data_IF_422529439529
#
_entry.id   IF_422529439529
#
_cell.length_a   1.000
_cell.length_b   1.000
_cell.length_c   1.000
_cell.angle_alpha   90.00
_cell.angle_beta   90.00
_cell.angle_gamma   90.00
#
_symmetry.space_group_name_H-M   'P 1'
#
loop_
_entity.id
_entity.type
_entity.pdbx_description
1 polymer ?
#
# COMPACT_ATOMS: atom_id res chain seq x y z
N UNK A 1 -16.75 -10.75 -17.48
CA UNK A 1 -16.18 -11.31 -17.07
C UNK A 1 -16.07 -12.81 -17.69
N UNK A 2 -14.57 -13.67 -18.15
CA UNK A 2 -14.88 -14.85 -17.98
C UNK A 2 -14.55 -15.74 -17.02
N UNK A 3 -14.94 -16.92 -16.45
CA UNK A 3 -14.87 -17.39 -15.61
C UNK A 3 -13.76 -18.37 -16.04
N UNK A 4 -12.67 -18.51 -15.28
CA UNK A 4 -11.41 -19.26 -14.95
C UNK A 4 -11.93 -20.44 -15.14
N UNK A 5 -12.38 -21.23 -15.41
CA UNK A 5 -12.03 -22.80 -15.69
C UNK A 5 -10.81 -23.96 -14.92
N UNK A 6 -11.94 -23.59 -13.15
CA UNK A 6 -10.39 -25.04 -12.93
C UNK A 6 -10.97 -26.16 -13.23
N UNK A 7 -10.02 -26.30 -14.14
CA UNK A 7 -9.63 -28.02 -14.55
C UNK A 7 -8.87 -28.13 -12.89
N UNK A 8 -9.69 -29.59 -12.35
CA UNK A 8 -9.08 -30.19 -11.77
C UNK A 8 -7.87 -31.10 -12.41
N UNK A 9 -6.43 -30.62 -12.35
CA UNK A 9 -5.46 -31.23 -12.99
C UNK A 9 -4.93 -32.14 -11.55
N UNK A 10 -5.10 -33.44 -11.36
CA UNK A 10 -4.61 -34.58 -10.61
C UNK A 10 -3.53 -34.67 -10.84
N UNK A 11 -1.99 -34.00 -10.56
CA UNK A 11 -1.00 -34.53 -10.32
C UNK A 11 0.74 -33.56 -10.78
N UNK A 12 -0.30 -32.24 -10.24
CA UNK A 12 0.87 -31.46 -9.91
C UNK A 12 1.24 -30.70 -8.76
N UNK A 13 2.37 -31.63 -7.95
CA UNK A 13 2.85 -31.40 -6.88
C UNK A 13 3.75 -29.85 -7.23
N UNK A 14 2.62 -29.01 -7.85
CA UNK A 14 3.37 -27.02 -8.31
C UNK A 14 3.10 -26.66 -6.49
N UNK A 15 3.46 -25.22 -6.82
CA UNK A 15 3.35 -24.36 -5.70
C UNK A 15 1.62 -23.89 -5.90
N UNK A 16 1.19 -23.56 -4.43
CA UNK A 16 0.13 -23.54 -4.36
C UNK A 16 -0.23 -21.99 -4.70
N UNK A 17 -0.59 -21.70 -5.16
CA UNK A 17 -1.00 -20.14 -5.62
C UNK A 17 -1.92 -19.48 -4.31
N UNK A 18 -1.44 -18.33 -4.10
CA UNK A 18 -3.03 -17.83 -2.86
C UNK A 18 -2.70 -16.54 -3.86
N UNK A 19 -4.11 -15.91 -3.44
CA UNK A 19 -4.40 -14.43 -4.18
C UNK A 19 -3.56 -13.69 -2.88
N UNK A 20 -3.03 -12.74 -3.24
CA UNK A 20 -2.60 -11.53 -2.68
C UNK A 20 -3.23 -10.13 -2.59
N UNK A 21 -3.41 -9.06 -2.16
CA UNK A 21 -3.71 -8.05 -1.93
C UNK A 21 -3.21 -7.19 -1.00
N UNK A 22 -2.00 -6.25 -0.97
CA UNK A 22 -1.30 -5.51 -0.70
C UNK A 22 -1.82 -4.09 -0.67
N UNK A 23 -2.88 -3.60 -1.53
CA UNK A 23 -3.47 -2.18 -1.19
C UNK A 23 -4.49 -2.10 -0.76
N UNK A 24 -4.68 -1.84 0.14
CA UNK A 24 -5.98 -1.92 1.03
C UNK A 24 -6.16 -1.14 1.91
N UNK A 25 -7.38 -0.41 2.11
CA UNK A 25 -7.78 0.74 3.27
C UNK A 25 -8.78 0.62 4.24
N UNK A 26 -8.34 0.48 5.21
CA UNK A 26 -9.04 0.44 6.52
C UNK A 26 -10.58 1.89 6.50
N UNK A 27 -11.64 1.66 7.34
CA UNK A 27 -12.67 2.75 7.52
C UNK A 27 -11.73 4.08 8.15
N UNK A 28 -10.52 3.99 8.51
CA UNK A 28 -9.31 4.65 9.63
C UNK A 28 -9.32 5.93 8.26
N UNK A 29 -9.91 6.10 6.94
CA UNK A 29 -9.45 6.85 6.01
C UNK A 29 -10.76 7.10 5.31
N UNK A 30 -10.79 8.87 4.51
CA UNK A 30 -11.71 8.94 3.74
C UNK A 30 -12.09 8.35 2.71
N UNK A 31 -11.19 8.04 1.73
CA UNK A 31 -11.28 6.80 0.67
C UNK A 31 -12.01 5.62 1.37
N UNK A 32 -12.22 5.19 2.30
CA UNK A 32 -13.16 4.06 2.41
C UNK A 32 -14.20 4.01 2.33
N UNK A 33 -15.41 4.32 1.63
CA UNK A 33 -16.35 4.08 1.62
C UNK A 33 -17.14 3.33 2.30
N UNK A 34 -17.68 4.09 3.47
CA UNK A 34 -18.58 3.03 4.23
C UNK A 34 -20.30 3.66 3.95
N UNK A 35 -20.66 2.11 4.11
CA UNK A 35 -21.92 2.02 3.85
C UNK A 35 -22.97 3.12 5.27
N UNK A 36 -24.16 3.41 4.50
CA UNK A 36 -24.99 3.97 5.21
C UNK A 36 -25.56 3.36 6.43
N UNK A 37 -25.59 4.36 7.84
CA UNK A 37 -25.75 4.19 8.92
C UNK A 37 -25.08 3.21 9.61
N UNK A 38 -23.73 3.51 9.49
CA UNK A 38 -22.43 2.99 10.27
C UNK A 38 -22.25 4.01 10.98
N UNK A 39 -22.12 3.96 12.13
CA UNK A 39 -21.57 4.63 13.30
C UNK A 39 -19.85 3.98 13.84
N UNK A 40 -19.11 5.35 13.52
CA UNK A 40 -17.56 4.58 13.85
C UNK A 40 -17.23 4.96 15.54
N UNK A 41 -18.51 5.54 16.37
CA UNK A 41 -17.84 5.75 17.52
C UNK A 41 -18.50 4.69 18.63
N UNK A 42 -19.82 3.30 17.48
CA UNK A 42 -20.11 2.04 17.76
C UNK A 42 -19.17 1.33 17.64
N UNK A 43 -19.16 0.30 18.66
CA UNK A 43 -18.15 -0.90 18.30
C UNK A 43 -18.17 -1.77 17.95
N UNK A 44 -19.81 -1.78 18.01
CA UNK A 44 -20.96 -2.74 17.66
C UNK A 44 -21.05 -2.49 15.71
N UNK A 45 -21.27 -1.37 15.63
CA UNK A 45 -20.71 -1.33 14.17
C UNK A 45 -19.24 -1.13 13.20
N UNK A 46 -18.51 -0.94 14.25
CA UNK A 46 -17.23 -1.09 13.84
C UNK A 46 -17.16 -2.79 13.74
N UNK A 47 -17.76 -3.21 14.55
CA UNK A 47 -17.62 -5.18 14.44
C UNK A 47 -17.85 -5.88 13.19
N UNK A 48 -18.84 -5.06 13.25
CA UNK A 48 -20.15 -5.76 12.33
C UNK A 48 -19.33 -4.92 10.96
N UNK A 49 -18.79 -3.90 10.26
CA UNK A 49 -18.25 -3.74 9.27
C UNK A 49 -17.15 -4.28 8.74
N UNK A 50 -16.61 -4.56 9.88
CA UNK A 50 -14.95 -5.79 9.69
C UNK A 50 -15.02 -6.77 9.54
N UNK A 51 -16.27 -7.39 9.80
CA UNK A 51 -16.89 -8.84 9.70
C UNK A 51 -17.07 -8.88 8.13
N UNK A 52 -17.94 -7.68 7.59
CA UNK A 52 -18.07 -7.72 6.48
C UNK A 52 -17.05 -7.61 4.81
N UNK A 53 -16.15 -6.47 6.21
CA UNK A 53 -14.81 -6.17 4.95
C UNK A 53 -13.96 -7.65 4.54
N UNK A 54 -13.85 -8.29 5.90
CA UNK A 54 -12.82 -9.58 5.79
C UNK A 54 -13.97 -11.00 4.74
N UNK A 55 -15.09 -10.91 5.41
CA UNK A 55 -15.93 -11.54 4.50
C UNK A 55 -15.93 -11.42 2.67
N UNK A 56 -15.76 -10.18 2.29
CA UNK A 56 -15.48 -9.97 0.76
C UNK A 56 -14.04 -10.20 0.53
N UNK A 57 -12.99 -10.36 1.35
CA UNK A 57 -11.66 -10.92 0.78
C UNK A 57 -11.66 -11.77 0.98
N UNK A 58 -12.51 -13.34 1.56
CA UNK A 58 -12.63 -14.28 1.92
C UNK A 58 -13.60 -14.67 0.70
N UNK A 59 -14.51 -13.94 -0.05
CA UNK A 59 -15.28 -14.11 -1.16
C UNK A 59 -13.78 -14.20 -2.55
N UNK A 60 -13.37 -12.49 -2.34
CA UNK A 60 -12.51 -12.56 -3.46
C UNK A 60 -10.86 -13.63 -3.41
N UNK A 61 -11.09 -14.33 -2.43
CA UNK A 61 -10.07 -15.18 -2.07
C UNK A 61 -8.55 -15.11 -1.85
N UNK A 62 -8.45 -13.78 -1.48
CA UNK A 62 -7.35 -13.04 -0.60
C UNK A 62 -7.03 -14.30 0.40
N UNK A 63 -6.02 -14.50 0.60
CA UNK A 63 -5.28 -15.11 1.56
C UNK A 63 -4.02 -14.74 2.11
N UNK A 64 -3.76 -13.31 1.28
CA UNK A 64 -2.21 -12.50 2.43
C UNK A 64 -3.11 -11.04 2.06
N UNK A 65 -3.23 -10.13 2.49
CA UNK A 65 -3.77 -8.54 2.52
C UNK A 65 -2.41 -7.75 3.21
N UNK A 66 -2.77 -6.30 3.15
CA UNK A 66 -1.97 -5.97 3.69
C UNK A 66 -3.03 -4.03 4.30
N UNK A 67 -2.88 -3.73 5.39
CA UNK A 67 -3.85 -2.35 5.41
C UNK A 67 -2.62 -1.27 5.17
N UNK A 68 -2.85 -0.40 4.13
CA UNK A 68 -2.06 0.73 4.03
C UNK A 68 -2.74 1.88 3.95
N UNK A 69 -2.91 1.63 5.16
CA UNK A 69 -3.91 4.15 5.09
C UNK A 69 -2.95 4.34 4.98
N UNK A 70 -3.39 6.14 4.58
CA UNK A 70 -2.14 7.35 3.99
C UNK A 70 -1.46 7.08 5.52
N UNK A 71 -0.68 7.85 5.66
CA UNK A 71 0.71 8.38 6.03
C UNK A 71 0.62 7.32 7.51
N UNK A 72 0.38 6.36 7.60
CA UNK A 72 0.00 6.15 9.20
C UNK A 72 -0.75 4.93 9.30
N UNK A 73 -0.03 4.03 10.35
CA UNK A 73 -0.93 2.84 11.02
C UNK A 73 -2.26 2.62 11.94
N UNK A 74 -3.51 2.75 11.39
CA UNK A 74 -4.66 2.61 12.09
C UNK A 74 -4.41 1.23 13.19
N UNK A 75 -3.88 1.96 14.70
CA UNK A 75 -3.87 0.61 15.00
C UNK A 75 -5.48 -0.02 15.45
N UNK A 76 -6.25 0.73 16.31
CA UNK A 76 -7.95 0.39 16.16
C UNK A 76 -8.32 -0.66 14.82
N UNK A 77 -7.86 -0.14 13.72
CA UNK A 77 -8.25 -0.68 12.26
C UNK A 77 -7.83 -1.66 12.09
N UNK A 78 -6.04 -1.80 12.02
CA UNK A 78 -5.71 -2.92 11.96
C UNK A 78 -5.41 -3.87 12.67
N UNK A 79 -5.44 -3.76 13.95
CA UNK A 79 -5.95 -5.23 14.89
C UNK A 79 -7.36 -5.83 14.73
N UNK A 80 -8.72 -4.76 14.19
CA UNK A 80 -9.69 -5.59 14.63
C UNK A 80 -9.69 -6.05 13.67
N UNK A 81 -9.35 -5.90 11.95
CA UNK A 81 -9.27 -6.45 10.72
C UNK A 81 -8.40 -8.03 10.86
N UNK A 82 -7.06 -7.32 11.63
CA UNK A 82 -6.62 -8.77 11.69
C UNK A 82 -6.87 -9.91 12.76
N UNK A 83 -7.70 -9.54 13.66
CA UNK A 83 -8.46 -10.44 14.55
C UNK A 83 -9.43 -11.64 13.97
N UNK A 84 -10.30 -10.51 12.82
CA UNK A 84 -11.25 -11.00 12.67
C UNK A 84 -10.97 -12.05 10.95
N UNK A 85 -10.21 -11.16 10.22
CA UNK A 85 -8.88 -12.64 9.29
C UNK A 85 -8.43 -13.34 9.62
N UNK A 86 -8.34 -13.76 10.79
CA UNK A 86 -7.13 -14.69 10.99
C UNK A 86 -8.27 -15.73 11.08
N UNK A 87 -9.46 -15.51 11.62
CA UNK A 87 -10.44 -16.97 11.86
C UNK A 87 -10.78 -17.02 10.32
N UNK A 88 -10.45 -16.47 9.38
CA UNK A 88 -11.02 -16.93 8.11
C UNK A 88 -9.57 -17.13 7.58
N UNK A 89 -9.11 -17.33 7.53
CA UNK A 89 -7.34 -17.82 7.43
C UNK A 89 -6.70 -17.25 6.55
N UNK A 90 -6.94 -15.89 6.63
CA UNK A 90 -6.55 -14.77 5.78
C UNK A 90 -5.23 -14.04 6.67
N UNK A 91 -4.18 -13.53 6.21
CA UNK A 91 -2.60 -13.42 6.83
C UNK A 91 -2.97 -11.74 6.43
N UNK A 92 -2.57 -10.84 6.90
CA UNK A 92 -2.73 -9.34 7.23
C UNK A 92 -1.73 -8.90 7.86
N UNK A 93 -1.11 -7.83 7.39
CA UNK A 93 0.25 -7.42 7.13
C UNK A 93 -0.27 -5.66 7.65
N UNK A 94 0.59 -5.31 8.38
CA UNK A 94 0.50 -3.49 8.69
C UNK A 94 1.20 -3.17 7.45
N UNK A 95 0.59 -1.85 6.32
CA UNK A 95 1.45 -1.04 5.36
C UNK A 95 1.01 0.34 5.83
N UNK A 96 1.51 0.93 5.23
CA UNK A 96 1.30 2.46 4.69
C UNK A 96 1.24 2.59 3.31
N UNK A 97 -0.13 3.10 2.82
CA UNK A 97 0.49 4.54 1.70
C UNK A 97 0.89 5.73 2.36
N UNK A 98 2.04 5.88 1.67
CA UNK A 98 2.52 7.36 2.17
C UNK A 98 2.56 7.96 0.74
N UNK A 99 1.76 8.88 1.20
CA UNK A 99 1.32 10.19 0.66
C UNK A 99 2.18 11.74 0.92
N UNK A 100 3.22 11.42 -0.28
CA UNK A 100 4.40 12.71 -0.09
C UNK A 100 3.90 13.89 -1.34
N UNK A 101 4.67 15.32 -0.96
CA UNK A 101 5.02 16.21 -1.26
C UNK A 101 6.43 16.47 -1.26
N UNK A 102 6.96 15.91 -2.79
CA UNK A 102 8.65 16.16 -2.22
C UNK A 102 8.97 17.47 -3.34
N UNK A 103 10.04 18.28 -2.73
CA UNK A 103 10.66 19.65 -3.42
C UNK A 103 10.82 19.09 -4.43
N UNK A 104 10.38 19.90 -5.19
CA UNK A 104 10.46 20.26 -6.90
C UNK A 104 9.86 19.26 -7.37
N UNK A 105 9.00 18.61 -6.96
CA UNK A 105 7.77 17.64 -7.82
C UNK A 105 6.42 18.41 -8.05
N UNK A 106 5.79 18.27 -9.61
CA UNK A 106 5.05 18.92 -9.44
C UNK A 106 3.44 18.59 -9.00
N UNK A 107 3.40 17.25 -8.54
CA UNK A 107 2.75 16.62 -8.35
C UNK A 107 3.05 16.27 -6.86
N UNK A 108 2.15 15.15 -5.81
CA UNK A 108 2.22 14.36 -4.93
C UNK A 108 2.84 12.52 -5.45
N UNK A 109 3.69 12.16 -4.57
CA UNK A 109 4.08 10.48 -5.06
C UNK A 109 3.50 9.74 -3.95
N UNK A 110 2.60 8.70 -4.62
CA UNK A 110 2.37 7.59 -3.08
C UNK A 110 3.21 6.41 -3.17
N UNK A 111 3.59 5.55 -2.33
CA UNK A 111 4.04 4.69 -1.90
C UNK A 111 3.93 3.94 -1.28
N UNK A 112 4.09 2.39 -0.96
CA UNK A 112 3.50 1.75 -0.52
C UNK A 112 4.47 1.18 -0.02
N UNK A 113 4.22 0.85 1.69
CA UNK A 113 4.92 0.20 2.36
C UNK A 113 4.44 -0.79 3.42
N UNK A 114 4.97 -2.44 2.98
CA UNK A 114 3.97 -3.12 3.62
C UNK A 114 4.98 -3.44 4.75
N UNK A 115 5.02 -3.77 6.27
CA UNK A 115 6.12 -4.39 6.96
C UNK A 115 5.62 -5.84 7.35
N UNK A 116 6.83 -6.28 8.00
CA UNK A 116 7.02 -7.07 8.96
C UNK A 116 5.59 -7.39 10.23
N UNK A 117 5.10 -8.59 9.85
CA UNK A 117 3.63 -8.08 10.55
C UNK A 117 3.92 -8.24 12.42
N UNK A 118 5.25 -7.99 13.26
CA UNK A 118 5.26 -7.35 14.64
C UNK A 118 6.05 -6.51 14.27
N UNK A 119 6.23 -5.74 13.44
CA UNK A 119 6.41 -4.30 13.73
C UNK A 119 6.26 -3.27 14.75
N UNK A 120 7.10 -2.62 15.71
CA UNK A 120 6.19 -1.33 16.22
C UNK A 120 5.46 -0.97 15.48
N UNK A 121 4.30 -0.62 15.48
CA UNK A 121 2.88 0.45 15.22
C UNK A 121 3.48 2.31 15.75
N UNK A 122 3.35 2.30 17.15
CA UNK A 122 3.73 3.23 17.70
C UNK A 122 4.91 3.90 17.39
N UNK A 123 6.04 2.97 17.64
CA UNK A 123 7.23 3.91 16.93
C UNK A 123 7.60 4.27 15.14
N UNK A 124 6.51 3.29 14.35
CA UNK A 124 6.61 3.38 13.19
C UNK A 124 5.75 4.79 12.76
N UNK A 125 4.70 5.03 13.42
CA UNK A 125 3.80 6.66 13.24
C UNK A 125 4.52 7.21 13.85
N UNK A 126 5.52 6.85 14.85
CA UNK A 126 6.51 8.07 15.27
C UNK A 126 7.52 8.79 14.61
N UNK A 127 7.81 7.72 13.81
CA UNK A 127 9.00 8.09 12.50
C UNK A 127 8.43 8.32 11.42
N UNK A 128 7.14 8.04 10.76
CA UNK A 128 6.22 8.95 9.75
C UNK A 128 5.99 9.64 10.03
N UNK A 129 5.66 10.30 11.01
CA UNK A 129 5.82 11.72 11.34
C UNK A 129 6.44 13.06 11.59
N UNK A 130 8.00 11.83 11.78
CA UNK A 130 9.02 13.13 11.87
C UNK A 130 9.70 12.93 10.63
N UNK A 131 8.93 12.26 9.24
CA UNK A 131 9.73 12.81 7.73
C UNK A 131 8.99 14.07 7.27
N UNK A 132 7.98 14.48 8.30
CA UNK A 132 7.32 15.89 7.91
C UNK A 132 7.84 17.12 8.46
N UNK A 133 8.28 18.09 7.34
CA UNK A 133 8.94 19.39 8.04
C UNK A 133 8.49 20.35 8.52
N UNK A 134 6.71 19.78 9.03
CA UNK A 134 5.92 20.70 9.63
C UNK A 134 4.93 19.38 11.01
N UNK A 135 6.03 18.96 11.72
CA UNK A 135 5.53 18.05 12.61
C UNK A 135 4.50 18.74 13.39
N UNK A 136 4.49 19.79 13.74
CA UNK A 136 3.28 20.51 14.81
C UNK A 136 1.94 20.27 14.19
N UNK A 137 1.78 19.95 13.20
CA UNK A 137 0.53 19.89 11.77
C UNK A 137 0.13 18.45 11.93
N UNK A 138 -0.91 18.19 12.41
CA UNK A 138 -1.43 16.85 12.69
C UNK A 138 -1.53 16.43 10.91
N UNK A 139 -1.10 14.86 10.81
CA UNK A 139 -1.14 14.35 9.89
C UNK A 139 -2.59 14.32 9.05
N UNK A 140 -3.43 13.80 10.20
CA UNK A 140 -4.67 13.65 10.07
C UNK A 140 -5.68 14.52 10.97
N UNK A 141 -7.00 14.67 10.04
CA UNK A 141 -7.94 15.20 10.82
C UNK A 141 -9.18 14.50 10.47
N UNK A 142 -9.82 13.46 11.67
CA UNK A 142 -10.80 12.71 11.79
C UNK A 142 -10.17 11.49 10.35
N UNK A 143 -10.66 11.36 9.68
CA UNK A 143 -10.07 10.65 8.25
C UNK A 143 -9.49 10.68 6.99
N UNK A 144 -9.49 12.24 7.33
CA UNK A 144 -9.01 12.99 6.12
C UNK A 144 -6.89 12.86 6.31
N UNK A 145 -6.63 12.89 5.43
CA UNK A 145 -4.85 13.15 5.13
C UNK A 145 -4.73 14.17 4.37
N UNK A 146 -3.41 14.78 4.89
CA UNK A 146 -2.64 15.54 4.22
C UNK A 146 -1.38 14.70 3.92
N UNK A 147 -0.96 15.23 2.89
CA UNK A 147 0.82 15.08 2.34
C UNK A 147 1.89 15.65 3.69
N UNK A 148 2.39 14.29 3.14
CA UNK A 148 3.61 14.20 4.06
C UNK A 148 5.14 15.46 2.93
N UNK A 149 5.27 16.54 4.03
CA UNK A 149 6.16 17.46 3.06
C UNK A 149 7.10 17.21 3.80
N UNK A 150 8.27 16.11 2.28
CA UNK A 150 9.43 16.41 3.16
C UNK A 150 10.15 16.50 2.27
N UNK A 151 11.74 17.50 2.99
CA UNK A 151 13.13 17.94 2.51
C UNK A 151 13.58 16.86 2.15
N UNK A 152 13.68 15.62 2.14
CA UNK A 152 14.27 14.80 1.98
C UNK A 152 14.15 14.06 0.22
N UNK A 153 14.92 13.98 -0.70
CA UNK A 153 15.22 13.59 -1.58
C UNK A 153 14.43 11.94 -1.59
N UNK A 154 13.54 11.37 -2.73
CA UNK A 154 13.30 9.94 -2.37
C UNK A 154 14.05 9.33 -1.77
N UNK A 155 15.82 8.68 -2.96
CA UNK A 155 16.13 7.77 -2.38
C UNK A 155 17.10 7.73 -0.53
N UNK A 156 17.07 9.19 -0.67
CA UNK A 156 17.47 9.43 0.92
C UNK A 156 16.50 9.09 1.83
N UNK A 157 15.11 9.06 1.68
CA UNK A 157 13.71 8.69 2.33
C UNK A 157 13.89 7.20 2.42
N UNK A 158 13.87 6.27 1.11
CA UNK A 158 14.05 5.09 0.90
C UNK A 158 15.09 4.72 1.81
N UNK A 159 16.34 5.21 1.67
CA UNK A 159 17.30 4.63 2.52
C UNK A 159 17.14 4.24 4.04
N UNK A 160 16.47 5.45 4.64
CA UNK A 160 16.09 5.59 6.10
C UNK A 160 15.04 4.64 6.21
N UNK A 161 14.08 4.10 5.61
CA UNK A 161 13.27 3.22 5.79
C UNK A 161 13.56 1.72 5.80
N UNK A 162 14.68 1.52 4.93
CA UNK A 162 15.39 -0.07 4.83
C UNK A 162 16.66 0.14 6.03
N UNK A 163 16.80 0.79 6.48
CA UNK A 163 17.87 0.73 7.64
C UNK A 163 17.01 1.06 8.66
N UNK A 164 16.04 1.18 9.03
CA UNK A 164 15.20 0.94 10.48
C UNK A 164 14.17 -0.09 10.37
N UNK A 165 13.46 -0.63 8.87
CA UNK A 165 12.55 -1.98 8.61
C UNK A 165 12.62 -2.32 7.59
N UNK A 166 12.58 -3.58 8.13
CA UNK A 166 11.98 -4.90 7.12
C UNK A 166 10.89 -4.42 6.38
N UNK A 167 10.64 -4.03 5.19
CA UNK A 167 9.58 -3.54 4.27
C UNK A 167 9.72 -3.74 3.00
N UNK A 168 8.84 -3.93 2.55
CA UNK A 168 8.36 -4.23 0.75
C UNK A 168 8.44 -3.08 0.46
N UNK A 169 8.87 -1.97 -0.70
CA UNK A 169 8.66 -1.11 -1.68
C UNK A 169 8.10 -0.93 -2.29
N UNK A 170 6.49 -0.59 -2.59
CA UNK A 170 6.22 -0.40 -4.14
C UNK A 170 5.58 0.73 -4.70
N UNK A 171 5.87 0.85 -6.08
CA UNK A 171 4.98 1.70 -6.60
C UNK A 171 3.59 1.81 -6.75
N UNK A 172 2.87 2.09 -6.08
CA UNK A 172 1.35 1.95 -6.50
C UNK A 172 1.36 2.88 -7.50
N UNK A 173 -0.15 2.58 -8.73
CA UNK A 173 -0.86 2.77 -9.69
C UNK A 173 -0.41 4.08 -10.39
N UNK A 174 0.72 3.89 -10.90
CA UNK A 174 2.00 4.60 -11.38
C UNK A 174 1.56 5.80 -12.50
N UNK A 175 0.16 5.16 -13.11
CA UNK A 175 -0.32 5.88 -14.33
C UNK A 175 -1.31 7.25 -13.53
N UNK A 176 -1.35 6.88 -12.81
CA UNK A 176 -2.75 7.90 -11.95
C UNK A 176 -1.84 8.89 -11.39
N UNK A 177 -3.27 9.87 -10.93
CA UNK A 177 -2.67 11.01 -10.21
C UNK A 177 -1.76 10.81 -9.28
N UNK A 178 -0.63 11.34 -8.40
CA UNK A 178 0.12 10.86 -7.48
C UNK A 178 0.93 9.58 -7.97
N UNK A 179 1.01 9.06 -9.42
CA UNK A 179 2.15 7.73 -9.66
C UNK A 179 2.60 8.35 -10.11
N UNK A 180 3.79 7.73 -9.85
CA UNK A 180 5.51 7.44 -10.54
C UNK A 180 5.98 8.08 -11.50
N UNK A 181 4.91 7.34 -12.82
CA UNK A 181 5.05 8.04 -13.97
C UNK A 181 4.62 9.53 -14.20
N UNK A 182 3.46 9.48 -13.53
CA UNK A 182 2.77 11.16 -13.69
C UNK A 182 3.94 12.52 -12.55
N UNK A 183 3.78 11.77 -11.76
CA UNK A 183 4.83 12.93 -10.54
C UNK A 183 6.58 12.86 -11.50
N UNK A 184 6.94 11.95 -12.29
CA UNK A 184 8.59 12.45 -12.68
C UNK A 184 8.01 12.22 -14.39
N UNK A 185 9.15 13.27 -14.37
CA UNK A 185 9.77 12.90 -16.39
C UNK A 185 10.01 11.81 -16.53
N UNK A 186 10.16 11.38 -17.54
CA UNK A 186 10.69 9.70 -17.95
C UNK A 186 12.30 9.44 -17.78
N UNK A 187 13.04 10.63 -17.69
CA UNK A 187 14.13 10.52 -17.17
C UNK A 187 14.58 10.49 -16.01
N UNK A 188 13.56 11.09 -15.09
CA UNK A 188 13.93 11.33 -13.81
C UNK A 188 13.29 9.87 -13.11
N UNK A 189 11.84 9.02 -14.02
CA UNK A 189 11.51 8.27 -13.65
C UNK A 189 12.77 7.09 -13.84
N UNK A 190 13.42 6.74 -14.71
CA UNK A 190 14.31 5.74 -14.95
C UNK A 190 15.42 5.67 -13.69
N UNK A 191 16.01 7.52 -13.75
CA UNK A 191 17.01 7.89 -12.87
C UNK A 191 16.26 6.99 -11.30
N UNK A 192 15.32 7.12 -10.61
CA UNK A 192 14.59 6.79 -9.84
C UNK A 192 14.60 5.54 -9.64
N UNK A 193 13.98 4.62 -10.63
CA UNK A 193 13.43 3.48 -10.46
C UNK A 193 15.07 2.21 -10.09
N UNK A 194 15.95 2.98 -10.67
CA UNK A 194 17.36 2.34 -10.49
C UNK A 194 17.76 2.28 -9.50
N UNK A 195 17.62 4.01 -8.68
CA UNK A 195 18.39 4.22 -7.56
C UNK A 195 17.46 3.60 -6.50
N UNK A 196 16.30 3.61 -6.29
CA UNK A 196 15.43 2.78 -5.71
C UNK A 196 14.95 1.78 -5.26
N UNK A 197 15.46 1.11 -6.32
CA UNK A 197 15.39 -0.65 -6.74
C UNK A 197 13.80 -0.62 -5.72
N UNK A 198 12.56 -0.26 -5.91
CA UNK A 198 11.31 -1.10 -5.63
C UNK A 198 11.06 -2.75 -5.80
N UNK A 199 10.99 -3.24 -4.84
CA UNK A 199 10.65 -3.95 -4.92
C UNK A 199 9.54 -5.06 -5.36
N UNK A 200 8.32 -4.08 -5.94
CA UNK A 200 6.95 -3.91 -7.11
C UNK A 200 7.17 -3.09 -7.70
N UNK A 201 6.42 -2.79 -9.05
CA UNK A 201 5.32 -1.96 -9.15
C UNK A 201 4.18 -2.45 -9.90
N UNK A 202 2.87 -2.05 -9.42
CA UNK A 202 1.85 -2.06 -9.59
C UNK A 202 1.57 -1.61 -10.56
N UNK A 203 0.51 -1.81 -11.79
CA UNK A 203 0.26 -1.44 -13.12
C UNK A 203 -1.07 -1.45 -13.25
N UNK A 204 -1.79 -0.66 -14.01
CA UNK A 204 -3.69 -0.55 -13.95
C UNK A 204 -3.16 -1.07 -15.57
N UNK A 205 -2.92 -1.10 -16.01
CA UNK A 205 -3.37 -1.19 -17.39
C UNK A 205 -1.58 -1.88 -18.68
N UNK A 206 -1.92 -2.46 -19.39
CA UNK A 206 -0.96 -2.74 -20.33
C UNK A 206 -0.09 -2.38 -20.75
N UNK A 207 -0.97 -1.09 -21.35
CA UNK A 207 -0.55 0.25 -22.06
C UNK A 207 0.85 0.52 -20.62
N UNK A 208 0.28 1.10 -19.57
CA UNK A 208 0.98 1.26 -18.40
C UNK A 208 2.64 0.45 -18.34
N UNK A 209 2.20 -0.89 -18.35
CA UNK A 209 2.88 -1.57 -18.26
C UNK A 209 4.29 -1.63 -19.30
N UNK A 210 3.82 -1.25 -20.40
CA UNK A 210 4.70 -1.25 -21.56
C UNK A 210 5.43 -0.04 -21.49
N UNK A 211 4.33 1.07 -20.98
CA UNK A 211 4.92 2.12 -20.88
C UNK A 211 6.65 2.05 -19.62
N UNK A 212 6.15 1.33 -18.93
CA UNK A 212 7.39 0.97 -17.21
C UNK A 212 8.45 -0.11 -18.26
N UNK A 213 8.24 -0.96 -19.25
CA UNK A 213 9.40 -1.66 -20.07
C UNK A 213 9.88 -1.03 -20.80
N UNK A 214 9.21 0.05 -21.98
CA UNK A 214 9.85 0.51 -22.77
C UNK A 214 11.00 1.93 -22.22
N UNK A 215 10.68 2.19 -20.76
CA UNK A 215 12.02 3.13 -20.28
C UNK A 215 13.29 2.68 -20.31
N UNK A 216 14.12 2.84 -21.23
CA UNK A 216 15.31 1.52 -22.20
C UNK A 216 16.09 1.15 -21.40
N UNK A 217 16.03 1.84 -19.90
CA UNK A 217 16.91 1.34 -18.30
C UNK A 217 16.10 0.07 -18.13
N UNK A 218 15.17 -0.26 -17.72
CA UNK A 218 14.40 -1.29 -17.08
C UNK A 218 14.41 -2.56 -18.01
N UNK A 219 14.70 -3.00 -18.97
CA UNK A 219 14.70 -3.84 -19.84
C UNK A 219 14.77 -5.08 -19.54
N UNK A 220 15.31 -5.26 -18.69
CA UNK A 220 16.08 -6.95 -18.27
C UNK A 220 16.15 -7.54 -16.97
N UNK A 221 16.70 -6.77 -16.27
CA UNK A 221 16.70 -7.33 -15.12
C UNK A 221 15.56 -7.32 -13.74
N UNK A 222 14.80 -6.42 -14.18
CA UNK A 222 13.15 -6.36 -12.94
C UNK A 222 12.09 -7.37 -14.00
N UNK A 223 12.12 -7.54 -15.07
CA UNK A 223 10.92 -8.51 -15.20
C UNK A 223 11.24 -10.18 -15.83
N UNK A 224 12.86 -10.47 -15.15
CA UNK A 224 12.44 -11.68 -15.61
C UNK A 224 11.67 -12.75 -14.29
#
# INVERSE_FOLDING_TARGET
MKKLNTTNDKGYNGANWVRVDLHLHSPGVESFTLPPGIDLASDNDCERLIEEYVKKMGEAQVRIGAITDYNGVSKKWFELIKSKAKDKGIVIFPGVELSLKLTGGKYGLHLLLVFEQNVDIDGLNTFLHSLDKNPQKPLFDGRKNRDIESELELGKLISKFRERYKCLFIFPHPEDDKGFLKTFNPSQSAKYLMSVKPDAIEYISEEGKNKLISTNELSSDYFK
#
